data_IF_286993122923
#
_entry.id   IF_286993122923
#
_cell.length_a   1.000
_cell.length_b   1.000
_cell.length_c   1.000
_cell.angle_alpha   90.00
_cell.angle_beta   90.00
_cell.angle_gamma   90.00
#
_symmetry.space_group_name_H-M   'P 1'
#
loop_
_entity.id
_entity.type
_entity.pdbx_description
1 polymer ?
#
# COMPACT_ATOMS: atom_id res chain seq x y z
N UNK A 1 36.91 -11.09 26.29
CA UNK A 1 35.89 -10.43 26.59
C UNK A 1 34.90 -11.23 25.54
N UNK A 2 33.83 -12.12 25.98
CA UNK A 2 33.18 -12.85 25.18
C UNK A 2 31.99 -11.60 24.92
N UNK A 3 31.79 -11.76 22.87
CA UNK A 3 31.26 -10.81 22.80
C UNK A 3 29.78 -11.41 22.56
N UNK A 4 29.24 -10.91 23.50
CA UNK A 4 27.34 -11.08 23.58
C UNK A 4 27.32 -10.60 22.17
N UNK A 5 26.62 -10.87 20.98
CA UNK A 5 25.75 -10.80 20.06
C UNK A 5 23.86 -10.62 20.15
N UNK A 6 23.44 -9.56 20.42
CA UNK A 6 22.16 -9.29 20.25
C UNK A 6 21.65 -9.41 18.77
N UNK A 7 20.48 -10.63 18.86
CA UNK A 7 19.63 -11.43 17.66
C UNK A 7 18.74 -10.36 17.17
N UNK A 8 18.36 -9.95 15.73
CA UNK A 8 17.54 -9.29 15.75
C UNK A 8 15.90 -10.10 16.04
N UNK A 9 14.51 -9.25 16.48
CA UNK A 9 13.59 -9.95 16.87
C UNK A 9 12.92 -9.80 15.60
N UNK A 10 11.79 -10.80 15.50
CA UNK A 10 11.11 -11.08 14.45
C UNK A 10 10.41 -9.95 14.56
N UNK A 11 9.59 -9.31 15.22
CA UNK A 11 8.42 -8.23 15.66
C UNK A 11 8.66 -6.74 15.30
N UNK A 12 10.50 -6.31 15.13
CA UNK A 12 11.23 -5.56 14.55
C UNK A 12 10.95 -4.48 15.54
N UNK A 13 11.22 -4.78 17.16
CA UNK A 13 10.80 -4.30 18.24
C UNK A 13 12.49 -4.02 18.71
N UNK A 14 12.80 -2.92 19.45
CA UNK A 14 14.08 -2.61 19.88
C UNK A 14 14.85 -2.30 18.61
N UNK A 15 14.64 -1.87 17.84
CA UNK A 15 15.56 -2.18 16.63
C UNK A 15 16.62 -0.78 16.30
N UNK A 16 15.42 0.34 17.22
CA UNK A 16 16.20 1.88 17.28
C UNK A 16 15.91 1.96 18.78
N UNK A 17 16.98 2.63 19.23
CA UNK A 17 17.78 3.14 20.48
C UNK A 17 16.54 3.65 21.25
N UNK A 18 16.43 5.00 20.14
CA UNK A 18 15.35 6.16 20.87
C UNK A 18 13.75 5.70 20.59
N UNK A 19 13.72 4.90 19.12
CA UNK A 19 11.92 4.42 19.47
C UNK A 19 12.04 3.26 19.36
N UNK A 20 11.90 2.39 20.28
CA UNK A 20 11.90 0.81 19.85
C UNK A 20 10.70 0.53 19.08
N UNK A 21 9.50 1.43 19.12
CA UNK A 21 8.48 1.02 18.25
C UNK A 21 8.43 1.07 16.85
N UNK A 22 9.67 1.62 15.93
CA UNK A 22 10.14 1.80 14.29
C UNK A 22 9.68 0.97 14.22
N UNK A 23 9.40 0.62 12.85
CA UNK A 23 9.52 -0.18 11.72
C UNK A 23 8.62 -1.91 12.55
N UNK A 24 8.07 -2.29 13.31
CA UNK A 24 7.02 -2.83 14.10
C UNK A 24 6.08 -3.23 13.13
N UNK A 25 5.67 -4.30 13.58
CA UNK A 25 4.89 -5.06 13.02
C UNK A 25 3.34 -4.12 13.67
N UNK A 26 2.86 -3.96 13.16
CA UNK A 26 1.57 -2.58 13.42
C UNK A 26 1.55 -1.25 13.54
N UNK A 27 2.88 -0.97 13.03
CA UNK A 27 3.34 0.23 13.63
C UNK A 27 2.25 1.34 11.92
N UNK A 28 2.64 2.56 12.35
CA UNK A 28 2.06 3.53 10.90
C UNK A 28 2.67 3.20 9.85
N UNK A 29 2.30 3.70 8.64
CA UNK A 29 2.96 3.73 7.53
C UNK A 29 3.69 5.27 7.41
N UNK A 30 4.94 5.33 7.05
CA UNK A 30 5.19 7.05 6.83
C UNK A 30 4.66 7.57 6.31
N UNK A 31 4.10 9.08 6.50
CA UNK A 31 3.75 9.75 5.47
C UNK A 31 4.76 10.94 5.48
N UNK A 32 5.49 11.26 4.24
CA UNK A 32 6.22 12.56 3.55
C UNK A 32 4.97 14.17 3.50
N UNK A 33 3.87 13.64 3.24
CA UNK A 33 3.07 14.85 2.64
C UNK A 33 1.41 14.34 4.00
N UNK A 34 1.21 14.97 4.04
CA UNK A 34 -0.47 15.25 5.25
C UNK A 34 -1.46 14.22 4.60
N UNK A 35 -2.48 13.39 4.85
CA UNK A 35 -3.70 12.81 3.76
C UNK A 35 -3.96 13.67 3.88
N UNK A 36 -4.74 13.19 2.43
CA UNK A 36 -6.12 13.77 1.68
C UNK A 36 -7.20 13.28 1.78
N UNK A 37 -7.56 13.56 2.58
CA UNK A 37 -9.51 13.07 2.86
C UNK A 37 -9.94 14.08 2.56
N UNK A 38 -11.33 14.08 2.00
CA UNK A 38 -12.50 14.71 1.38
C UNK A 38 -13.19 15.60 2.53
N UNK A 39 -13.01 14.82 3.63
CA UNK A 39 -13.72 15.57 5.11
C UNK A 39 -12.34 15.72 6.07
N UNK A 40 -10.91 15.69 5.57
CA UNK A 40 -10.35 16.09 5.97
C UNK A 40 -9.95 14.88 7.13
N UNK A 41 -10.63 13.59 7.45
CA UNK A 41 -10.47 12.57 8.47
C UNK A 41 -10.36 11.22 7.61
N UNK A 42 -10.87 10.84 7.21
CA UNK A 42 -11.06 9.72 6.54
C UNK A 42 -11.62 9.30 5.58
N UNK A 43 -13.08 10.38 5.11
CA UNK A 43 -13.70 9.81 3.66
C UNK A 43 -12.80 9.79 2.16
N UNK A 44 -13.22 9.49 1.66
CA UNK A 44 -12.25 9.15 0.39
C UNK A 44 -12.82 9.84 -0.47
N UNK A 45 -12.58 10.95 -1.58
CA UNK A 45 -12.88 11.68 -2.24
C UNK A 45 -13.54 10.97 -3.31
N UNK A 46 -14.78 11.30 -3.50
CA UNK A 46 -15.55 10.85 -4.57
C UNK A 46 -15.46 11.77 -5.70
N UNK A 47 -15.05 12.79 -6.13
CA UNK A 47 -15.23 13.53 -7.06
C UNK A 47 -13.84 13.63 -7.77
N UNK A 48 -13.15 12.57 -7.95
CA UNK A 48 -11.99 12.42 -8.62
C UNK A 48 -12.91 10.90 -9.89
N UNK A 49 -12.21 10.79 -10.80
CA UNK A 49 -12.60 10.10 -12.01
C UNK A 49 -12.45 8.87 -11.48
N UNK A 50 -12.96 7.93 -12.39
CA UNK A 50 -12.56 5.92 -12.05
C UNK A 50 -11.53 5.82 -12.31
N UNK A 51 -10.85 5.06 -11.23
CA UNK A 51 -9.69 4.19 -10.98
C UNK A 51 -9.93 3.64 -12.30
N UNK A 52 -10.95 3.27 -12.77
CA UNK A 52 -10.98 2.42 -13.93
C UNK A 52 -10.68 2.68 -15.19
N UNK A 53 -11.63 3.94 -15.76
CA UNK A 53 -11.08 4.86 -16.60
C UNK A 53 -10.03 5.21 -16.50
N UNK A 54 -8.82 5.73 -15.53
CA UNK A 54 -7.51 6.42 -15.73
C UNK A 54 -6.81 4.70 -16.19
N UNK A 55 -7.38 3.63 -15.37
CA UNK A 55 -6.49 2.72 -16.03
C UNK A 55 -6.22 2.13 -17.34
N UNK A 56 -7.60 2.51 -17.91
CA UNK A 56 -7.62 2.23 -19.50
C UNK A 56 -7.35 3.08 -20.02
N UNK A 57 -7.14 4.36 -19.51
CA UNK A 57 -6.45 5.46 -20.75
C UNK A 57 -4.70 5.77 -20.56
N UNK A 58 -4.62 5.09 -19.25
CA UNK A 58 -2.78 4.60 -19.00
C UNK A 58 -2.00 4.11 -19.59
N UNK A 59 -2.45 2.95 -18.66
CA UNK A 59 -2.46 1.34 -19.10
C UNK A 59 -2.61 0.60 -20.18
N UNK A 60 -3.38 0.78 -20.81
CA UNK A 60 -3.51 0.63 -22.57
C UNK A 60 -2.54 0.52 -23.57
N UNK A 61 -2.07 -0.66 -23.05
CA UNK A 61 -0.95 -0.47 -24.41
C UNK A 61 -0.77 -2.17 -25.69
N UNK A 62 0.04 -2.42 -26.67
CA UNK A 62 0.71 -3.54 -26.89
C UNK A 62 1.08 -4.47 -25.76
N UNK A 63 0.97 -5.78 -25.63
CA UNK A 63 2.22 -6.61 -25.06
C UNK A 63 3.56 -6.71 -26.02
N UNK A 64 4.19 -7.49 -25.20
CA UNK A 64 5.40 -7.47 -25.20
C UNK A 64 6.88 -6.76 -25.86
N UNK A 65 6.43 -5.38 -25.37
CA UNK A 65 7.64 -4.29 -25.41
C UNK A 65 8.22 -4.87 -24.64
N UNK A 66 9.59 -4.92 -25.05
CA UNK A 66 10.51 -5.45 -24.62
C UNK A 66 11.72 -4.40 -23.47
N UNK A 67 12.31 -4.62 -22.50
CA UNK A 67 12.95 -3.44 -21.58
C UNK A 67 13.75 -3.20 -22.29
N UNK A 68 13.95 -1.77 -22.01
CA UNK A 68 14.84 -0.88 -22.40
C UNK A 68 16.34 -1.69 -21.74
N UNK A 69 16.69 -2.35 -21.04
CA UNK A 69 17.54 -2.26 -20.03
C UNK A 69 17.70 -3.01 -19.91
N UNK A 70 17.28 -4.39 -20.63
CA UNK A 70 17.94 -6.18 -20.80
C UNK A 70 17.76 -6.32 -19.32
N UNK A 71 16.59 -5.94 -18.22
CA UNK A 71 16.74 -6.43 -16.86
C UNK A 71 15.53 -7.62 -17.43
N UNK A 72 15.69 -8.84 -16.53
CA UNK A 72 14.94 -10.03 -16.60
C UNK A 72 13.55 -10.15 -15.84
N UNK A 73 12.58 -10.74 -16.42
CA UNK A 73 11.46 -10.82 -15.71
C UNK A 73 11.88 -11.33 -14.32
N UNK A 74 12.97 -12.20 -13.61
CA UNK A 74 13.81 -12.79 -12.46
C UNK A 74 13.00 -11.39 -11.24
N UNK A 75 13.86 -10.46 -12.06
CA UNK A 75 14.28 -9.18 -11.10
C UNK A 75 12.71 -8.49 -10.99
N UNK A 76 11.99 -8.82 -11.48
CA UNK A 76 10.61 -8.30 -11.57
C UNK A 76 9.45 -9.01 -10.15
N UNK A 77 9.76 -10.16 -10.54
CA UNK A 77 9.48 -10.96 -9.27
C UNK A 77 9.98 -10.89 -8.22
N UNK A 78 11.49 -10.83 -8.25
CA UNK A 78 12.23 -10.53 -7.09
C UNK A 78 11.90 -9.87 -6.46
N UNK A 79 11.47 -8.60 -7.01
CA UNK A 79 11.21 -7.07 -6.56
C UNK A 79 10.14 -7.08 -5.86
N UNK A 80 9.22 -7.81 -6.44
CA UNK A 80 7.75 -7.87 -5.58
C UNK A 80 8.25 -8.75 -4.06
N UNK A 81 9.33 -9.91 -4.03
CA UNK A 81 9.28 -10.29 -2.80
C UNK A 81 9.96 -9.42 -1.61
N UNK A 82 10.57 -8.61 -2.54
CA UNK A 82 11.32 -7.91 -1.02
C UNK A 82 10.60 -6.79 -0.92
N UNK A 83 9.34 -6.30 -2.09
CA UNK A 83 7.98 -4.94 -1.56
C UNK A 83 7.65 -5.63 -0.57
N UNK A 84 6.75 -7.31 -0.64
CA UNK A 84 6.22 -7.74 0.37
C UNK A 84 6.93 -7.99 1.82
N UNK A 85 7.91 -8.22 1.82
CA UNK A 85 8.91 -7.78 3.01
C UNK A 85 9.61 -7.00 3.64
N UNK A 86 8.99 -6.22 3.21
CA UNK A 86 9.28 -4.22 3.88
C UNK A 86 7.80 -3.85 3.88
N UNK A 87 6.68 -4.26 3.43
CA UNK A 87 5.66 -3.12 3.40
C UNK A 87 4.32 -3.93 2.62
N UNK A 88 3.13 -4.51 4.10
CA UNK A 88 1.96 -5.52 3.70
C UNK A 88 0.88 -4.64 4.42
N UNK A 89 0.13 -3.51 3.47
CA UNK A 89 -0.85 -2.89 3.94
C UNK A 89 -2.23 -3.51 3.39
N UNK A 90 -2.43 -4.83 2.85
CA UNK A 90 -3.56 -4.97 1.82
C UNK A 90 -4.66 -5.65 2.82
N UNK A 91 -4.53 -5.76 4.14
CA UNK A 91 -5.12 -6.63 5.19
C UNK A 91 -6.07 -5.58 5.20
N UNK A 92 -7.75 -6.37 5.64
CA UNK A 92 -9.01 -6.01 5.80
C UNK A 92 -8.85 -5.34 7.36
N UNK A 93 -9.69 -4.12 7.42
CA UNK A 93 -9.81 -3.98 8.95
C UNK A 93 -11.29 -4.45 9.37
N UNK A 94 -11.80 -4.25 10.34
CA UNK A 94 -13.44 -4.49 10.77
C UNK A 94 -13.97 -2.99 11.54
N UNK A 95 -14.83 -2.47 11.15
CA UNK A 95 -15.93 -2.90 10.20
C UNK A 95 -15.40 -3.25 9.16
N UNK A 96 -15.88 -3.96 8.15
CA UNK A 96 -15.49 -3.89 6.43
C UNK A 96 -16.41 -2.77 6.26
N UNK A 97 -14.95 -1.72 5.52
CA UNK A 97 -15.42 -0.37 4.69
C UNK A 97 -15.08 -0.99 3.17
N UNK A 98 -16.81 -1.11 2.59
CA UNK A 98 -16.59 -0.94 1.17
C UNK A 98 -17.06 0.10 0.61
N UNK A 99 -15.38 -0.03 -0.99
CA UNK A 99 -15.55 1.57 -2.02
C UNK A 99 -16.28 0.51 -3.07
N UNK A 100 -16.91 1.34 -3.92
CA UNK A 100 -17.17 0.44 -5.06
C UNK A 100 -16.45 1.47 -6.47
N UNK A 101 -15.56 1.23 -7.43
CA UNK A 101 -15.29 1.40 -8.15
C UNK A 101 -16.06 1.64 -9.34
N UNK A 102 -16.70 2.84 -10.07
CA UNK A 102 -17.52 2.38 -10.99
C UNK A 102 -16.65 2.31 -12.36
N UNK A 103 -17.28 1.11 -13.10
CA UNK A 103 -16.76 1.02 -14.38
C UNK A 103 -17.58 1.80 -15.60
N UNK A 104 -16.98 1.97 -16.36
CA UNK A 104 -17.05 3.18 -17.60
C UNK A 104 -18.03 2.53 -18.45
N UNK A 105 -19.14 2.38 -18.72
CA UNK A 105 -20.32 1.98 -19.78
C UNK A 105 -19.53 1.51 -20.82
N UNK A 106 -19.77 0.22 -21.04
CA UNK A 106 -18.85 -0.33 -22.63
C UNK A 106 -17.62 -0.20 -22.11
N UNK A 107 -17.16 -0.68 -21.09
CA UNK A 107 -15.39 -1.22 -21.07
C UNK A 107 -15.57 -2.66 -21.47
N UNK A 108 -14.62 -3.11 -22.22
CA UNK A 108 -14.35 -3.99 -22.85
C UNK A 108 -14.38 -5.05 -21.99
N UNK A 109 -14.03 -5.20 -21.24
CA UNK A 109 -13.68 -6.49 -19.86
C UNK A 109 -14.94 -6.54 -18.79
N UNK A 110 -15.19 -5.48 -18.11
CA UNK A 110 -16.39 -5.62 -17.17
C UNK A 110 -17.34 -5.03 -17.22
N UNK A 111 -17.73 -4.54 -18.57
CA UNK A 111 -19.30 -4.05 -18.95
C UNK A 111 -19.45 -4.35 -20.28
N UNK A 112 -18.90 -5.69 -20.84
CA UNK A 112 -19.18 -5.93 -22.42
C UNK A 112 -20.61 -6.36 -22.93
N UNK A 113 -22.03 -6.03 -22.09
CA UNK A 113 -23.03 -6.06 -22.31
C UNK A 113 -23.54 -4.44 -22.65
N UNK A 114 -22.64 -3.26 -22.35
CA UNK A 114 -22.42 -1.88 -22.59
C UNK A 114 -23.90 -1.60 -21.30
N UNK A 115 -24.34 -1.99 -20.68
CA UNK A 115 -25.67 -1.92 -19.75
C UNK A 115 -24.89 -0.46 -18.59
N UNK A 116 -23.48 -0.53 -18.00
CA UNK A 116 -23.24 1.29 -17.43
C UNK A 116 -24.11 1.00 -15.72
N UNK A 117 -23.94 -0.29 -15.64
CA UNK A 117 -24.26 -0.66 -14.11
C UNK A 117 -23.05 -0.92 -13.16
N UNK A 118 -22.32 -1.53 -13.79
CA UNK A 118 -21.43 -2.74 -13.80
C UNK A 118 -20.59 -1.73 -12.27
N UNK A 119 -20.14 -2.66 -10.81
CA UNK A 119 -19.10 -1.72 -9.99
C UNK A 119 -18.22 -2.54 -10.00
N UNK A 120 -17.07 -2.74 -9.56
CA UNK A 120 -15.73 -3.30 -9.02
C UNK A 120 -15.68 -3.21 -7.58
N UNK A 121 -16.21 -4.08 -6.56
CA UNK A 121 -15.65 -4.24 -5.27
C UNK A 121 -14.25 -3.87 -4.76
N UNK A 122 -13.95 -2.42 -4.11
CA UNK A 122 -12.41 -2.64 -3.34
C UNK A 122 -12.96 -2.38 -2.02
N UNK A 123 -12.03 -2.87 -1.03
CA UNK A 123 -12.16 -3.01 0.25
C UNK A 123 -11.15 -2.12 1.17
N UNK A 124 -11.28 -1.01 2.14
CA UNK A 124 -10.03 -0.64 2.54
C UNK A 124 -9.04 -1.30 2.96
N UNK A 125 -8.29 -0.81 3.20
CA UNK A 125 -7.02 -1.18 4.30
C UNK A 125 -7.36 -0.90 5.61
N UNK A 126 -6.67 -1.85 6.29
CA UNK A 126 -6.37 -1.76 8.09
C UNK A 126 -5.71 -1.08 8.33
N UNK A 127 -6.39 0.01 9.11
CA UNK A 127 -6.00 1.26 9.96
C UNK A 127 -5.93 1.16 11.44
N UNK A 128 -5.14 2.07 12.01
CA UNK A 128 -4.91 2.53 13.34
C UNK A 128 -6.35 2.83 13.75
N UNK A 129 -7.16 1.82 14.77
CA UNK A 129 -8.26 2.52 15.37
C UNK A 129 -8.39 3.37 16.11
N UNK A 130 -7.32 3.99 16.94
CA UNK A 130 -6.97 5.39 17.88
C UNK A 130 -7.20 6.56 16.71
N UNK A 131 -6.67 6.39 15.54
CA UNK A 131 -6.82 7.55 14.40
C UNK A 131 -8.21 7.54 13.50
N UNK A 132 -8.62 8.49 13.30
CA UNK A 132 -9.38 8.45 11.75
C UNK A 132 -10.77 9.45 12.84
N UNK A 133 -10.84 10.06 13.87
CA UNK A 133 -11.52 10.30 14.69
C UNK A 133 -11.88 11.70 14.76
N UNK A 134 -10.93 12.74 14.14
CA UNK A 134 -11.12 13.98 14.19
C UNK A 134 -10.09 14.90 13.02
N UNK A 135 -10.03 16.01 12.79
CA UNK A 135 -8.44 16.67 11.96
C UNK A 135 -7.66 16.62 12.49
N UNK A 136 -7.04 16.89 13.97
CA UNK A 136 -6.06 16.69 13.83
C UNK A 136 -5.10 15.17 14.38
N UNK A 137 -6.04 14.26 14.15
CA UNK A 137 -5.78 12.90 14.38
C UNK A 137 -6.65 11.69 12.81
N UNK A 138 -6.03 12.40 11.75
CA UNK A 138 -6.61 11.68 10.59
C UNK A 138 -5.96 10.36 10.03
N UNK A 139 -6.75 9.37 9.90
CA UNK A 139 -6.63 8.00 9.46
C UNK A 139 -5.60 7.58 8.67
N UNK A 140 -4.60 7.00 9.86
CA UNK A 140 -3.36 6.37 9.35
C UNK A 140 -3.46 5.05 9.57
N UNK A 141 -2.86 4.24 8.18
CA UNK A 141 -2.85 3.18 7.62
C UNK A 141 -1.60 2.58 8.29
N UNK A 142 -2.14 0.72 8.73
CA UNK A 142 -0.71 0.34 9.62
C UNK A 142 0.18 -0.52 8.58
N UNK A 143 1.31 -1.01 8.96
CA UNK A 143 1.61 -2.13 8.13
C UNK A 143 1.98 -3.34 8.99
N UNK A 144 1.31 -4.47 8.22
CA UNK A 144 1.03 -6.16 8.88
C UNK A 144 2.83 -6.48 8.87
N UNK A 145 3.39 -5.98 8.19
CA UNK A 145 5.09 -7.16 8.67
C UNK A 145 5.90 -6.02 9.24
N UNK A 146 7.41 -6.39 10.08
CA UNK A 146 8.10 -5.66 10.51
C UNK A 146 9.14 -5.55 9.47
N UNK A 147 9.70 -3.98 9.96
CA UNK A 147 10.75 -3.48 8.61
C UNK A 147 12.10 -3.48 9.73
N UNK A 148 12.91 -4.36 9.55
CA UNK A 148 14.01 -4.85 10.36
C UNK A 148 14.97 -3.74 9.98
N UNK A 149 16.18 -3.24 10.19
CA UNK A 149 17.07 -1.96 9.98
C UNK A 149 17.86 -2.80 8.43
N UNK A 150 18.29 -4.04 8.82
CA UNK A 150 19.23 -5.39 7.71
C UNK A 150 18.13 -4.80 5.80
N UNK A 151 16.74 -4.49 6.22
CA UNK A 151 16.06 -4.00 5.08
C UNK A 151 15.69 -3.29 4.81
N UNK A 152 15.36 -2.40 5.98
CA UNK A 152 15.78 -0.59 5.45
C UNK A 152 17.09 -0.04 4.67
N UNK A 153 18.08 -0.69 5.40
CA UNK A 153 18.95 -0.11 4.35
C UNK A 153 19.33 -0.47 3.18
N UNK A 154 18.72 -1.75 2.61
CA UNK A 154 18.10 -2.07 1.28
C UNK A 154 17.52 -1.02 0.57
N UNK A 155 16.48 -0.49 1.12
CA UNK A 155 15.60 0.84 0.46
C UNK A 155 16.09 1.56 0.47
N UNK A 156 17.24 2.31 1.36
CA UNK A 156 17.64 3.41 1.08
C UNK A 156 18.62 3.37 -0.11
N UNK A 157 18.98 2.04 -1.17
CA UNK A 157 20.22 2.04 -1.92
C UNK A 157 19.00 2.28 -3.15
N UNK A 158 17.94 1.33 -3.20
CA UNK A 158 17.30 1.28 -3.96
C UNK A 158 16.35 2.72 -4.76
N UNK A 159 16.16 3.35 -3.62
CA UNK A 159 15.45 4.69 -4.23
C UNK A 159 16.58 5.74 -4.80
#
# INVERSE_FOLDING_TARGET
LERIYEYQRYDGWFNNLANPHWGTVGSHLHRDAPSRYEDGVYMLNSNLPSARAISELVFKGPSGIPNKRNVTTMLAFFSQVIAYEIMQSTLVSCPLEMHKIPVPRCDAIFDAQCMGKTEIPFVRAKYDKKTGHGFNAPREQVSCISVPETKSSYIQLLV
#
